data_IF_669223745756
#
_entry.id   IF_669223745756
#
_cell.length_a   1.000
_cell.length_b   1.000
_cell.length_c   1.000
_cell.angle_alpha   90.00
_cell.angle_beta   90.00
_cell.angle_gamma   90.00
#
_symmetry.space_group_name_H-M   'P 1'
#
loop_
_entity.id
_entity.type
_entity.pdbx_description
1 polymer ?
#
# COMPACT_ATOMS: atom_id res chain seq x y z
N UNK A 1 -6.70 17.38 8.84
CA UNK A 1 -7.00 16.01 9.44
C UNK A 1 -6.48 15.48 8.19
N UNK A 2 -7.05 15.45 6.71
CA UNK A 2 -7.11 14.94 6.24
C UNK A 2 -5.52 14.40 5.77
N UNK A 3 -4.55 15.12 5.60
CA UNK A 3 -2.95 14.49 5.04
C UNK A 3 -2.61 13.87 6.45
N UNK A 4 -3.08 13.91 7.57
CA UNK A 4 -2.58 13.06 8.60
C UNK A 4 -2.91 11.89 8.52
N UNK A 5 -4.45 11.77 8.54
CA UNK A 5 -5.11 10.51 7.60
C UNK A 5 -4.07 9.25 6.70
N UNK A 6 -4.22 10.46 5.33
CA UNK A 6 -3.64 9.86 4.12
C UNK A 6 -2.18 9.43 4.70
N UNK A 7 -1.26 10.24 5.00
CA UNK A 7 0.18 9.75 5.53
C UNK A 7 0.07 8.98 6.49
N UNK A 8 -0.63 8.88 7.63
CA UNK A 8 -0.39 7.41 8.43
C UNK A 8 -1.05 6.24 7.76
N UNK A 9 -2.25 6.18 6.95
CA UNK A 9 -2.47 5.62 6.18
C UNK A 9 -1.80 4.84 4.97
N UNK A 10 -0.85 5.38 4.46
CA UNK A 10 -0.13 5.36 3.54
C UNK A 10 1.14 4.69 4.15
N UNK A 11 1.52 4.97 5.19
CA UNK A 11 2.48 3.86 5.72
C UNK A 11 1.96 2.96 6.75
N UNK A 12 1.18 2.63 7.08
CA UNK A 12 0.72 1.82 7.26
C UNK A 12 0.27 0.50 6.22
N UNK A 13 -0.56 0.81 5.26
CA UNK A 13 -0.76 0.07 3.88
C UNK A 13 0.07 -0.14 3.34
N UNK A 14 1.52 0.88 2.78
CA UNK A 14 2.27 0.48 2.67
C UNK A 14 3.09 -0.81 2.98
N UNK A 15 3.39 -0.79 4.18
CA UNK A 15 3.97 -2.05 5.15
C UNK A 15 3.49 -3.16 5.14
N UNK A 16 1.90 -3.01 4.92
CA UNK A 16 0.65 -4.53 5.12
C UNK A 16 1.26 -4.75 3.78
N UNK A 17 0.85 -4.04 2.66
CA UNK A 17 0.99 -4.43 0.88
C UNK A 17 2.65 -5.49 0.80
N UNK A 18 3.74 -4.73 1.12
CA UNK A 18 5.08 -4.93 0.90
C UNK A 18 5.14 -6.36 1.99
N UNK A 19 4.50 -6.46 3.37
CA UNK A 19 4.21 -8.12 4.07
C UNK A 19 3.56 -8.93 3.07
N UNK A 20 2.73 -8.81 2.58
CA UNK A 20 1.58 -9.75 1.44
C UNK A 20 2.33 -10.28 0.26
N UNK A 21 3.19 -8.67 -0.15
CA UNK A 21 3.69 -9.48 -1.41
C UNK A 21 4.98 -9.96 -1.49
N UNK A 22 5.82 -10.24 -0.38
CA UNK A 22 6.57 -10.99 0.09
C UNK A 22 6.16 -12.14 0.33
N UNK A 23 5.23 -12.70 0.90
CA UNK A 23 4.62 -13.56 1.74
C UNK A 23 4.41 -14.54 0.73
N UNK A 24 3.66 -13.88 -0.75
CA UNK A 24 3.52 -14.72 -1.78
C UNK A 24 4.75 -15.13 -2.58
N UNK A 25 5.87 -15.32 -2.11
CA UNK A 25 7.14 -15.99 -2.48
C UNK A 25 7.25 -15.86 -3.83
N UNK A 26 7.06 -14.87 -4.76
CA UNK A 26 6.75 -15.11 -6.03
C UNK A 26 8.20 -15.02 -6.58
N UNK A 27 9.15 -14.48 -6.15
CA UNK A 27 10.44 -14.32 -6.26
C UNK A 27 11.35 -16.19 -6.44
N UNK A 28 10.12 -16.98 -5.62
CA UNK A 28 10.82 -18.16 -6.18
C UNK A 28 10.56 -19.42 -7.60
N UNK A 29 9.63 -18.69 -8.35
CA UNK A 29 9.32 -18.41 -9.28
C UNK A 29 10.63 -17.95 -10.20
N UNK A 30 11.09 -17.42 -10.24
CA UNK A 30 12.29 -16.59 -11.11
C UNK A 30 13.48 -16.93 -11.18
N UNK A 31 13.87 -16.34 -12.28
CA UNK A 31 15.45 -17.03 -12.62
C UNK A 31 16.09 -15.81 -11.03
N UNK A 32 17.65 -16.70 -11.03
CA UNK A 32 18.19 -15.97 -9.43
C UNK A 32 18.45 -14.26 -10.18
N UNK A 33 18.79 -14.17 -11.85
CA UNK A 33 19.53 -12.74 -12.08
C UNK A 33 18.26 -11.78 -11.91
N UNK A 34 16.82 -12.54 -11.71
CA UNK A 34 15.62 -10.86 -11.66
C UNK A 34 15.31 -10.46 -10.15
N UNK A 35 16.02 -11.19 -9.09
CA UNK A 35 15.32 -10.65 -7.69
C UNK A 35 15.29 -9.37 -7.39
N UNK A 36 16.72 -8.70 -8.40
CA UNK A 36 16.27 -7.26 -7.75
C UNK A 36 15.11 -6.65 -8.70
N UNK A 37 14.69 -7.00 -9.80
CA UNK A 37 13.68 -6.36 -10.79
C UNK A 37 12.31 -6.91 -10.06
N UNK A 38 11.96 -8.13 -9.24
CA UNK A 38 10.87 -8.45 -8.08
C UNK A 38 10.85 -7.43 -7.33
N UNK A 39 11.95 -7.22 -6.72
CA UNK A 39 12.03 -6.41 -4.94
C UNK A 39 11.97 -4.95 -5.64
N UNK A 40 12.13 -4.18 -7.12
CA UNK A 40 11.42 -2.95 -7.19
C UNK A 40 9.90 -3.21 -7.77
N UNK A 41 9.67 -4.11 -8.29
CA UNK A 41 8.05 -4.67 -8.90
C UNK A 41 7.10 -4.74 -7.15
N UNK A 42 7.82 -5.02 -5.93
CA UNK A 42 6.82 -5.62 -5.22
C UNK A 42 7.26 -3.92 -4.38
N UNK A 43 8.02 -3.27 -4.35
CA UNK A 43 7.85 -1.88 -3.54
C UNK A 43 6.94 -1.21 -4.32
N UNK A 44 6.92 -1.18 -5.70
CA UNK A 44 6.11 0.02 -6.64
C UNK A 44 5.23 -0.13 -6.03
N UNK A 45 4.72 -1.94 -6.32
CA UNK A 45 3.00 -2.56 -6.59
C UNK A 45 2.70 -2.25 -5.18
N UNK A 46 3.83 -1.96 -3.89
CA UNK A 46 2.51 -1.90 -2.48
C UNK A 46 2.84 -0.45 -2.45
N UNK A 47 3.07 0.29 -3.16
CA UNK A 47 3.46 1.95 -3.18
C UNK A 47 2.30 2.48 -3.87
N UNK A 48 1.75 1.94 -5.07
CA UNK A 48 0.63 2.25 -5.73
C UNK A 48 -0.88 1.77 -4.96
N UNK A 49 -0.68 0.74 -4.31
CA UNK A 49 -2.22 -0.35 -3.51
C UNK A 49 -1.93 0.82 -2.34
N UNK A 50 -0.74 0.95 -1.89
CA UNK A 50 -0.83 2.04 -0.47
C UNK A 50 -1.85 3.10 -0.71
N UNK A 51 -1.42 4.06 -2.15
CA UNK A 51 -1.76 5.26 -2.28
C UNK A 51 -3.49 5.24 -2.56
N UNK A 52 -3.63 3.83 -3.13
CA UNK A 52 -5.05 3.95 -3.43
C UNK A 52 -5.75 3.70 -2.38
N UNK A 53 -5.17 3.28 -1.43
CA UNK A 53 -6.25 2.62 -0.18
C UNK A 53 -6.40 3.45 0.69
N UNK A 54 -4.81 4.99 0.80
CA UNK A 54 -5.33 5.79 1.79
C UNK A 54 -6.00 6.58 1.65
N UNK A 55 -6.23 7.06 0.16
CA UNK A 55 -7.56 8.11 -0.65
C UNK A 55 -8.71 7.53 -0.47
N UNK A 56 -8.86 6.19 -0.81
CA UNK A 56 -9.92 5.54 -0.15
C UNK A 56 -10.51 6.14 1.59
N UNK A 57 -9.56 5.72 2.07
CA UNK A 57 -9.48 6.17 3.58
C UNK A 57 -9.72 8.09 3.87
N UNK A 58 -9.26 8.37 3.25
CA UNK A 58 -9.40 9.71 3.36
C UNK A 58 -11.15 10.18 2.98
N UNK A 59 -11.34 9.29 1.80
CA UNK A 59 -12.36 9.82 1.67
C UNK A 59 -13.75 9.42 2.32
N UNK A 60 -13.39 8.07 3.00
CA UNK A 60 -14.27 7.17 4.24
C UNK A 60 -14.32 7.96 5.24
N UNK A 61 -13.28 8.69 5.74
CA UNK A 61 -13.22 9.93 6.71
C UNK A 61 -14.12 10.93 6.79
N UNK A 62 -13.97 11.65 5.38
CA UNK A 62 -14.82 12.57 4.89
C UNK A 62 -16.13 12.17 5.23
N UNK A 63 -16.37 11.15 4.70
CA UNK A 63 -18.12 10.38 4.35
C UNK A 63 -18.77 10.68 5.58
N UNK A 64 -18.15 9.81 6.61
CA UNK A 64 -18.30 9.77 7.89
C UNK A 64 -18.31 11.09 9.38
N UNK A 65 -17.62 11.85 8.69
CA UNK A 65 -17.74 13.17 9.04
C UNK A 65 -19.01 14.06 8.90
N UNK A 66 -19.17 14.29 7.50
CA UNK A 66 -20.26 14.79 7.15
C UNK A 66 -21.73 13.80 7.17
N UNK A 67 -21.47 12.34 7.80
CA UNK A 67 -22.99 11.89 8.08
C UNK A 67 -23.33 12.53 9.95
N UNK A 68 -21.77 12.77 10.85
CA UNK A 68 -22.18 13.08 12.14
C UNK A 68 -22.54 14.91 12.03
N UNK A 69 -22.35 15.68 11.38
CA UNK A 69 -22.81 16.68 10.97
C UNK A 69 -24.02 16.94 10.53
#
# INVERSE_FOLDING_TARGET
>A
MDELIYFTSLIIFFALSLRVLRALHIENKFEKFKLWEIKTAYFLGALAIAHLLSEVMVKLSQLMVGYFN
#
